data_IF_453425330256
#
_entry.id   IF_453425330256
#
_cell.length_a   1.000
_cell.length_b   1.000
_cell.length_c   1.000
_cell.angle_alpha   90.00
_cell.angle_beta   90.00
_cell.angle_gamma   90.00
#
_symmetry.space_group_name_H-M   'P 1'
#
loop_
_entity.id
_entity.type
_entity.pdbx_description
1 polymer ?
#
# COMPACT_ATOMS: atom_id res chain seq x y z
N UNK A 1 5.14 -14.09 -7.67
CA UNK A 1 4.99 -13.78 -6.78
C UNK A 1 6.47 -12.58 -6.69
N UNK A 2 6.04 -10.99 -6.43
CA UNK A 2 6.93 -10.19 -6.81
C UNK A 2 8.06 -10.20 -5.43
N UNK A 3 9.21 -9.65 -6.10
CA UNK A 3 10.76 -9.64 -5.23
C UNK A 3 10.52 -8.34 -4.81
N UNK A 4 10.77 -7.98 -3.52
CA UNK A 4 11.15 -6.43 -2.91
C UNK A 4 11.07 -5.54 -3.81
N UNK A 5 12.53 -5.54 -4.49
CA UNK A 5 12.43 -4.77 -5.81
C UNK A 5 11.36 -4.07 -6.28
N UNK A 6 10.48 -4.73 -7.37
CA UNK A 6 9.53 -5.02 -7.53
C UNK A 6 8.25 -4.51 -6.45
N UNK A 7 8.69 -4.51 -5.37
CA UNK A 7 7.31 -4.50 -4.61
C UNK A 7 7.35 -2.73 -4.19
N UNK A 8 8.98 -2.02 -4.15
CA UNK A 8 9.51 -0.90 -3.70
C UNK A 8 9.33 0.03 -5.51
N UNK A 9 9.28 -0.75 -6.14
CA UNK A 9 9.25 0.32 -7.27
C UNK A 9 7.72 0.17 -7.59
N UNK A 10 6.79 -0.76 -7.46
CA UNK A 10 5.37 -0.59 -7.31
C UNK A 10 4.78 0.25 -6.21
N UNK A 11 4.95 0.76 -5.44
CA UNK A 11 4.81 1.49 -4.31
C UNK A 11 4.97 3.19 -4.55
N UNK A 12 6.37 3.34 -5.62
CA UNK A 12 7.26 4.45 -6.05
C UNK A 12 6.20 5.07 -7.27
N UNK A 13 5.83 4.21 -7.93
CA UNK A 13 5.17 4.33 -9.40
C UNK A 13 3.78 4.82 -9.11
N UNK A 14 2.95 3.59 -8.12
CA UNK A 14 1.77 4.34 -7.50
C UNK A 14 1.60 5.69 -6.82
N UNK A 15 2.78 5.91 -5.97
CA UNK A 15 2.20 7.33 -5.88
C UNK A 15 2.91 8.59 -6.64
N UNK A 16 3.29 8.14 -7.65
CA UNK A 16 3.82 9.25 -8.60
C UNK A 16 2.68 9.55 -9.09
N UNK A 17 2.10 8.44 -9.68
CA UNK A 17 0.92 7.86 -10.15
C UNK A 17 -0.38 9.11 -9.36
N UNK A 18 -0.54 8.32 -8.31
CA UNK A 18 -1.14 8.69 -7.67
C UNK A 18 -1.56 10.89 -7.67
N UNK A 19 -0.16 11.51 -7.53
CA UNK A 19 0.41 12.74 -7.19
C UNK A 19 0.43 13.40 -8.57
N UNK A 20 0.10 13.09 -9.56
CA UNK A 20 0.04 13.30 -10.76
C UNK A 20 -1.49 13.10 -11.52
N UNK A 21 -2.35 12.64 -10.49
CA UNK A 21 -4.01 12.46 -10.69
C UNK A 21 -4.72 13.32 -9.60
N UNK A 22 -4.75 14.80 -9.43
CA UNK A 22 -5.51 15.07 -8.52
C UNK A 22 -6.96 14.68 -8.08
N UNK A 23 -7.47 14.13 -9.38
CA UNK A 23 -8.59 13.83 -9.03
C UNK A 23 -8.96 12.10 -8.25
N UNK A 24 -7.99 11.62 -8.28
CA UNK A 24 -7.43 10.50 -7.21
C UNK A 24 -7.70 10.39 -5.85
N UNK A 25 -7.60 11.65 -5.27
CA UNK A 25 -7.28 12.58 -3.88
C UNK A 25 -9.15 12.54 -3.37
N UNK A 26 -9.82 11.43 -3.28
CA UNK A 26 -11.04 11.01 -2.45
C UNK A 26 -11.60 9.99 -2.71
N UNK A 27 -12.54 9.66 -1.90
CA UNK A 27 -13.07 8.41 -2.07
C UNK A 27 -12.42 7.11 -1.21
N UNK A 28 -12.32 5.68 -1.58
CA UNK A 28 -12.00 4.77 -1.30
C UNK A 28 -9.95 5.14 -1.93
N UNK A 29 -10.03 5.61 -2.62
CA UNK A 29 -8.34 5.37 -2.81
C UNK A 29 -7.48 6.13 -2.07
N UNK A 30 -8.15 7.31 -1.12
CA UNK A 30 -7.23 7.71 -0.03
C UNK A 30 -7.07 7.03 1.19
N UNK A 31 -7.78 6.56 1.55
CA UNK A 31 -7.74 5.20 2.51
C UNK A 31 -6.73 3.86 1.83
N UNK A 32 -6.66 3.22 0.93
CA UNK A 32 -6.21 2.43 0.44
C UNK A 32 -4.61 3.36 -0.04
N UNK A 33 -4.58 3.82 -0.37
CA UNK A 33 -2.94 4.87 -0.56
C UNK A 33 -2.27 5.01 1.55
N UNK A 34 -3.24 5.49 1.95
CA UNK A 34 -2.39 5.53 3.39
C UNK A 34 -1.96 3.98 3.60
N UNK A 35 -2.87 2.70 3.69
CA UNK A 35 -2.87 2.16 3.97
C UNK A 35 -1.22 1.51 3.31
N UNK A 36 -0.97 1.43 1.92
CA UNK A 36 -0.04 1.27 1.36
C UNK A 36 0.92 2.00 1.96
N UNK A 37 0.97 3.54 2.35
CA UNK A 37 2.06 3.62 2.99
C UNK A 37 2.52 3.22 3.75
N UNK A 38 1.25 3.13 5.27
CA UNK A 38 1.81 2.44 6.00
C UNK A 38 2.78 1.32 6.07
N UNK A 39 2.12 0.18 5.40
CA UNK A 39 2.54 -1.12 5.11
C UNK A 39 3.99 -1.33 4.41
N UNK A 40 4.11 -0.15 3.50
CA UNK A 40 5.84 -0.08 2.77
C UNK A 40 6.82 0.42 3.98
N UNK A 41 5.67 1.20 4.88
CA UNK A 41 6.71 2.27 5.66
C UNK A 41 8.07 0.71 6.53
N UNK A 42 6.47 -0.08 7.54
CA UNK A 42 7.29 -1.14 8.19
C UNK A 42 7.74 -2.26 7.48
N UNK A 43 7.68 -2.29 6.04
CA UNK A 43 8.09 -3.21 5.20
C UNK A 43 9.71 -3.08 5.09
N UNK A 44 9.96 -1.35 5.03
CA UNK A 44 11.46 -0.73 4.99
C UNK A 44 12.51 -1.28 6.37
N UNK A 45 11.44 -1.31 7.65
CA UNK A 45 12.07 -1.58 8.94
C UNK A 45 12.60 -2.88 9.02
N UNK A 46 11.41 -4.32 8.66
CA UNK A 46 11.67 -5.15 8.78
C UNK A 46 12.97 -5.77 8.01
N UNK A 47 12.91 -5.22 6.78
CA UNK A 47 14.15 -5.67 5.53
C UNK A 47 15.43 -4.76 5.80
N UNK A 48 15.25 -3.90 5.68
CA UNK A 48 16.41 -2.72 5.92
C UNK A 48 17.41 -2.15 7.13
N UNK A 49 16.48 -2.52 8.59
CA UNK A 49 16.65 -1.78 9.74
C UNK A 49 16.87 -3.36 10.43
N UNK A 50 16.70 -4.20 10.04
CA UNK A 50 16.61 -5.64 11.09
C UNK A 50 15.62 -5.59 11.96
N UNK A 51 14.26 -5.11 12.01
CA UNK A 51 13.05 -4.93 12.76
C UNK A 51 12.42 -6.11 12.79
N UNK A 52 12.02 -7.10 13.63
CA UNK A 52 11.66 -8.26 14.57
C UNK A 52 9.82 -8.07 14.34
N UNK A 53 9.52 -6.64 14.23
CA UNK A 53 7.98 -6.74 14.55
C UNK A 53 7.48 -7.11 13.03
N UNK A 54 7.51 -8.45 12.86
CA UNK A 54 6.60 -8.58 11.44
C UNK A 54 5.03 -8.80 11.98
N UNK A 55 4.65 -8.80 13.11
CA UNK A 55 2.97 -8.69 13.60
C UNK A 55 3.01 -7.96 13.04
N UNK A 56 2.99 -6.17 13.43
CA UNK A 56 2.77 -5.07 12.45
C UNK A 56 3.14 -5.06 11.18
N UNK A 57 4.05 -6.02 10.31
CA UNK A 57 3.72 -5.85 9.15
C UNK A 57 2.91 -6.49 8.64
N UNK A 58 2.07 -7.93 9.43
CA UNK A 58 1.21 -8.98 8.66
C UNK A 58 -0.05 -7.89 9.00
N UNK A 59 -0.28 -6.80 9.99
CA UNK A 59 -1.23 -6.64 10.35
C UNK A 59 -1.74 -4.87 9.14
N UNK A 60 -0.09 -4.28 8.94
CA UNK A 60 -0.60 -3.37 8.35
C UNK A 60 -1.01 -3.71 6.07
N UNK A 61 -0.09 -5.06 6.41
CA UNK A 61 -0.89 -6.23 5.03
C UNK A 61 -2.55 -6.18 5.33
N UNK A 62 -2.85 -6.89 6.46
CA UNK A 62 -4.01 -6.84 6.66
C UNK A 62 -5.01 -5.51 6.20
N UNK A 63 -4.45 -4.29 6.37
CA UNK A 63 -5.20 -3.00 6.37
C UNK A 63 -5.20 -2.76 5.04
N UNK A 64 -3.88 -2.70 4.41
CA UNK A 64 -3.86 -2.68 2.90
C UNK A 64 -4.54 -3.49 2.30
N UNK A 65 -4.98 -4.61 2.63
CA UNK A 65 -5.96 -5.57 1.60
C UNK A 65 -7.32 -5.35 1.42
N UNK A 66 -8.00 -5.01 3.05
CA UNK A 66 -8.93 -4.89 3.36
C UNK A 66 -9.49 -2.97 2.90
N UNK A 67 -8.85 -2.29 2.66
CA UNK A 67 -8.53 -1.02 1.87
C UNK A 67 -8.73 -1.10 0.70
N UNK A 68 -8.20 -2.04 -0.19
CA UNK A 68 -7.89 -2.32 -1.64
C UNK A 68 -9.55 -3.24 -1.88
N UNK A 69 -9.90 -3.77 -1.02
CA UNK A 69 -11.11 -4.79 -1.30
C UNK A 69 -12.47 -3.59 -1.23
N UNK A 70 -12.56 -2.66 -0.48
CA UNK A 70 -13.53 -1.63 -0.42
C UNK A 70 -13.26 -0.51 -2.04
N UNK A 71 -11.75 -0.23 -2.53
CA UNK A 71 -11.64 0.43 -3.20
C UNK A 71 -12.18 -0.50 -4.88
N UNK A 72 -12.19 -1.81 -4.90
CA UNK A 72 -12.39 -2.23 -6.36
C UNK A 72 -14.41 -2.42 -6.16
N UNK A 73 -15.19 -2.62 -4.95
CA UNK A 73 -16.08 -2.79 -5.06
C UNK A 73 -16.53 -0.97 -5.54
N UNK A 74 -15.78 -0.33 -4.57
CA UNK A 74 -16.43 1.11 -5.58
C UNK A 74 -16.23 1.42 -6.82
N UNK A 75 -15.30 0.72 -7.51
CA UNK A 75 -15.08 1.06 -8.97
C UNK A 75 -15.22 -0.22 -9.75
N UNK A 76 -16.04 -1.21 -9.13
CA UNK A 76 -17.08 -2.31 -9.84
C UNK A 76 -15.77 -3.21 -10.40
N UNK A 77 -14.40 -3.04 -10.18
CA UNK A 77 -13.90 -4.16 -10.25
C UNK A 77 -13.18 -5.46 -10.43
N UNK A 78 -14.48 -5.99 -9.11
CA UNK A 78 -14.46 -7.35 -8.97
C UNK A 78 -15.86 -7.58 -8.56
#
# INVERSE_FOLDING_TARGET
MLNINELFTLYHTTNLFYFEHPELNQGEVVPFLSAFDDFYFELKQVFLNEDDDTALLYNRLLTMKETFEELTKAYNVL
#
